data_IF_509199202062
#
_entry.id   IF_509199202062
#
_cell.length_a   1.000
_cell.length_b   1.000
_cell.length_c   1.000
_cell.angle_alpha   90.00
_cell.angle_beta   90.00
_cell.angle_gamma   90.00
#
_symmetry.space_group_name_H-M   'P 1'
#
loop_
_entity.id
_entity.type
_entity.pdbx_description
1 polymer ?
#
# COMPACT_ATOMS: atom_id res chain seq x y z
N UNK A 1 25.06 -13.87 6.98
CA UNK A 1 24.16 -12.71 5.97
C UNK A 1 23.16 -13.85 5.23
N UNK A 2 21.93 -14.09 5.97
CA UNK A 2 20.70 -13.89 4.85
C UNK A 2 20.88 -13.52 3.67
N UNK A 3 20.97 -14.45 2.55
CA UNK A 3 20.73 -13.50 0.97
C UNK A 3 19.40 -13.24 1.36
N UNK A 4 19.01 -12.22 1.48
CA UNK A 4 17.59 -11.42 1.41
C UNK A 4 17.56 -11.00 -0.03
N UNK A 5 16.13 -11.87 -0.07
CA UNK A 5 15.57 -12.01 -1.45
C UNK A 5 14.89 -10.39 -1.87
N UNK A 6 15.25 -9.86 -2.95
CA UNK A 6 15.26 -8.38 -3.47
C UNK A 6 13.64 -8.59 -4.45
N UNK A 7 12.44 -8.37 -3.68
CA UNK A 7 11.47 -8.54 -3.94
C UNK A 7 10.68 -6.95 -5.44
N UNK A 8 10.89 -5.91 -5.34
CA UNK A 8 10.60 -4.87 -5.47
C UNK A 8 11.97 -4.14 -6.33
N UNK A 9 12.43 -3.50 -6.87
CA UNK A 9 13.61 -2.89 -7.23
C UNK A 9 13.13 -1.69 -8.45
N UNK A 10 13.48 -0.58 -7.59
CA UNK A 10 13.21 0.88 -8.58
C UNK A 10 14.79 1.45 -8.58
N UNK A 11 15.21 1.68 -9.63
CA UNK A 11 16.45 2.33 -10.58
C UNK A 11 16.45 3.26 -10.84
N UNK A 12 16.41 4.60 -10.40
CA UNK A 12 16.89 5.77 -10.44
C UNK A 12 15.80 6.38 -11.44
N UNK A 13 14.16 6.01 -10.76
CA UNK A 13 12.91 6.59 -11.05
C UNK A 13 12.69 7.91 -11.23
N UNK A 14 12.61 8.47 -12.15
CA UNK A 14 12.07 10.02 -12.15
C UNK A 14 10.92 10.11 -13.35
N UNK A 15 10.18 10.94 -12.33
CA UNK A 15 8.94 11.35 -13.31
C UNK A 15 8.43 13.10 -13.23
N UNK A 16 7.78 13.10 -14.51
CA UNK A 16 7.85 14.58 -14.90
C UNK A 16 6.36 14.64 -15.86
N UNK A 17 5.41 15.11 -15.32
CA UNK A 17 4.32 15.44 -16.05
C UNK A 17 4.36 16.28 -16.90
N UNK A 18 3.42 16.27 -18.08
CA UNK A 18 3.48 17.38 -19.61
C UNK A 18 2.33 17.96 -19.39
N UNK A 19 1.75 19.29 -19.08
CA UNK A 19 0.34 19.99 -19.03
C UNK A 19 0.30 19.89 -20.12
N UNK A 20 -1.51 19.76 -20.61
CA UNK A 20 -2.20 19.77 -22.04
C UNK A 20 -1.61 21.49 -22.82
N UNK A 21 -0.87 21.07 -23.64
CA UNK A 21 -0.18 22.05 -24.63
C UNK A 21 0.90 22.01 -24.40
N UNK A 22 1.83 21.24 -23.55
CA UNK A 22 3.54 20.64 -23.65
C UNK A 22 4.54 22.12 -23.21
N UNK A 23 4.12 23.42 -22.77
CA UNK A 23 4.67 24.01 -22.29
C UNK A 23 4.98 24.08 -20.65
N UNK A 24 4.51 23.65 -20.06
CA UNK A 24 4.50 23.81 -18.70
C UNK A 24 4.77 22.28 -18.45
N UNK A 25 6.69 21.77 -17.62
CA UNK A 25 6.40 20.82 -17.04
C UNK A 25 6.62 20.55 -15.91
N UNK A 26 6.14 19.61 -15.13
CA UNK A 26 5.88 18.84 -13.84
C UNK A 26 6.75 18.27 -13.02
N UNK A 27 8.27 17.98 -12.54
CA UNK A 27 8.63 16.82 -11.81
C UNK A 27 8.20 17.16 -10.90
N UNK A 28 7.63 16.10 -10.54
CA UNK A 28 7.11 14.84 -9.47
C UNK A 28 8.37 13.91 -8.91
N UNK A 29 8.52 13.31 -9.18
CA UNK A 29 9.73 12.74 -8.73
C UNK A 29 10.88 13.01 -9.37
N UNK A 30 12.07 12.56 -8.47
CA UNK A 30 13.17 12.82 -9.24
C UNK A 30 14.81 11.96 -8.00
N UNK A 31 15.27 10.91 -9.16
CA UNK A 31 15.81 9.95 -9.20
C UNK A 31 15.21 8.87 -8.16
N UNK A 32 14.49 8.14 -8.19
CA UNK A 32 13.95 7.40 -6.50
C UNK A 32 14.71 6.02 -7.01
N UNK A 33 15.82 5.56 -5.96
CA UNK A 33 16.33 4.35 -5.64
C UNK A 33 15.86 3.56 -4.67
N UNK A 34 15.33 2.82 -4.49
CA UNK A 34 14.86 1.81 -3.51
C UNK A 34 14.46 0.02 -3.35
N UNK A 35 14.88 -0.40 -2.85
CA UNK A 35 15.06 -2.30 -3.09
C UNK A 35 13.84 -2.38 -1.89
N UNK A 36 13.15 -3.11 -2.20
CA UNK A 36 11.80 -3.80 -1.18
C UNK A 36 12.28 -5.42 -0.88
N UNK A 37 12.73 -6.15 0.07
CA UNK A 37 13.05 -7.33 0.54
C UNK A 37 11.66 -8.35 0.06
N UNK A 38 11.71 -9.78 -0.06
CA UNK A 38 10.57 -10.43 0.03
C UNK A 38 10.00 -10.65 1.64
N UNK A 39 8.55 -10.58 1.51
CA UNK A 39 8.25 -10.07 3.06
C UNK A 39 7.77 -9.45 3.72
N UNK A 40 8.76 -8.11 2.92
CA UNK A 40 9.18 -6.86 3.78
C UNK A 40 7.75 -5.94 4.05
N UNK A 41 7.39 -5.22 5.33
CA UNK A 41 6.30 -4.64 5.37
C UNK A 41 6.99 -2.95 4.91
N UNK A 42 7.24 -2.19 3.96
CA UNK A 42 7.89 -0.87 3.65
C UNK A 42 7.01 -0.02 3.77
N UNK A 43 6.89 1.06 4.71
CA UNK A 43 6.09 1.97 4.73
C UNK A 43 7.12 3.04 3.45
N UNK A 44 6.45 4.08 3.16
CA UNK A 44 6.72 5.08 2.02
C UNK A 44 6.05 6.40 3.05
N UNK A 45 6.62 7.05 3.70
CA UNK A 45 5.80 8.74 4.43
C UNK A 45 6.68 9.79 3.84
N UNK A 46 5.83 10.76 3.87
CA UNK A 46 6.22 12.51 3.66
C UNK A 46 4.75 12.79 3.34
N UNK A 47 5.22 14.74 3.28
CA UNK A 47 3.79 15.18 3.22
C UNK A 47 2.91 15.03 1.83
N UNK A 48 1.95 15.94 1.86
CA UNK A 48 1.00 15.62 0.82
C UNK A 48 1.67 16.00 -0.23
N UNK A 49 0.96 15.90 -1.03
CA UNK A 49 1.92 15.95 -2.76
C UNK A 49 3.16 15.74 -3.21
N UNK A 50 4.08 15.08 -2.14
CA UNK A 50 5.50 14.80 -2.49
C UNK A 50 5.82 13.57 -3.65
N UNK A 51 5.14 13.49 -3.94
CA UNK A 51 5.02 11.92 -5.02
C UNK A 51 4.74 10.97 -4.88
N UNK A 52 4.28 10.31 -3.58
CA UNK A 52 4.13 9.20 -3.25
C UNK A 52 3.38 8.11 -3.77
N UNK A 53 2.17 8.51 -4.29
CA UNK A 53 1.15 8.10 -5.18
C UNK A 53 1.73 7.60 -6.51
N UNK A 54 2.51 8.84 -7.17
CA UNK A 54 2.96 8.59 -8.52
C UNK A 54 3.80 7.56 -8.38
N UNK A 55 5.06 7.81 -7.30
CA UNK A 55 6.06 6.13 -6.86
C UNK A 55 5.12 5.23 -6.91
N UNK A 56 3.96 4.97 -6.04
CA UNK A 56 3.64 3.57 -5.83
C UNK A 56 2.74 3.60 -7.18
N UNK A 57 1.89 3.94 -8.35
CA UNK A 57 1.37 4.13 -9.84
C UNK A 57 2.71 3.46 -10.33
N UNK A 58 3.69 4.23 -10.54
CA UNK A 58 4.49 3.60 -11.19
C UNK A 58 4.97 1.52 -11.04
N UNK A 59 5.32 1.79 -9.33
CA UNK A 59 5.38 0.37 -9.20
C UNK A 59 4.13 -0.89 -9.48
N UNK A 60 3.10 -0.06 -9.72
CA UNK A 60 2.31 -1.12 -10.05
C UNK A 60 2.21 -1.00 -12.12
N UNK A 61 2.86 -0.40 -11.99
CA UNK A 61 3.00 -0.13 -13.29
C UNK A 61 1.62 0.74 -13.94
N UNK A 62 0.88 1.09 -13.62
CA UNK A 62 -0.30 1.60 -13.84
C UNK A 62 0.35 3.37 -14.50
N UNK A 63 1.05 3.42 -13.75
CA UNK A 63 2.04 4.47 -14.49
C UNK A 63 3.21 4.85 -15.34
N UNK A 64 3.79 5.24 -16.33
CA UNK A 64 5.46 4.95 -16.90
C UNK A 64 6.27 5.88 -16.32
N UNK A 65 7.30 5.50 -16.01
CA UNK A 65 8.19 6.73 -15.14
C UNK A 65 8.69 7.27 -16.77
N UNK A 66 9.54 8.69 -16.35
CA UNK A 66 10.22 9.24 -17.53
C UNK A 66 11.55 8.44 -17.69
N UNK A 67 11.92 8.23 -16.58
CA UNK A 67 13.26 8.12 -16.43
C UNK A 67 13.63 6.73 -15.62
N UNK A 68 14.67 5.72 -15.19
CA UNK A 68 14.88 4.71 -14.16
C UNK A 68 13.68 3.23 -15.12
N UNK A 69 13.75 2.21 -13.97
CA UNK A 69 13.45 1.09 -14.12
C UNK A 69 12.64 0.99 -13.16
N UNK A 70 11.44 -0.23 -12.83
CA UNK A 70 11.23 -0.83 -11.83
C UNK A 70 11.31 -2.56 -12.38
N UNK A 71 11.64 -2.94 -10.92
CA UNK A 71 11.53 -4.42 -11.66
C UNK A 71 10.95 -5.37 -10.40
N UNK A 72 10.12 -6.49 -10.76
CA UNK A 72 9.49 -7.16 -9.52
C UNK A 72 10.28 -7.98 -9.98
N UNK A 73 10.81 -9.13 -9.15
CA UNK A 73 11.35 -10.52 -9.27
C UNK A 73 12.87 -10.12 -10.30
N UNK A 74 13.55 -9.24 -10.68
CA UNK A 74 14.28 -9.22 -11.52
C UNK A 74 13.93 -8.86 -12.92
N UNK A 75 12.05 -9.02 -12.73
CA UNK A 75 11.98 -8.56 -14.37
C UNK A 75 11.01 -7.29 -14.52
N UNK A 76 11.50 -6.57 -15.53
CA UNK A 76 11.03 -5.01 -15.20
C UNK A 76 9.38 -5.15 -15.72
N UNK A 77 9.43 -3.96 -14.74
CA UNK A 77 7.50 -3.60 -14.81
C UNK A 77 7.09 -3.09 -15.82
N UNK A 78 6.61 -3.32 -16.88
CA UNK A 78 6.29 -2.56 -17.97
C UNK A 78 5.12 -2.44 -18.61
N UNK A 79 3.55 -2.53 -17.44
CA UNK A 79 2.23 -2.67 -17.54
C UNK A 79 2.17 -3.22 -15.83
N UNK A 80 0.33 -3.01 -15.72
CA UNK A 80 -0.40 -3.60 -14.94
C UNK A 80 -0.51 -5.27 -14.74
N UNK A 81 -0.22 -5.67 -13.97
CA UNK A 81 -0.36 -7.11 -13.73
C UNK A 81 -0.98 -8.08 -12.12
N UNK A 82 -1.59 -9.49 -12.64
CA UNK A 82 -2.23 -10.11 -11.49
C UNK A 82 -1.29 -10.21 -10.16
N UNK A 83 0.09 -10.11 -10.33
CA UNK A 83 1.37 -9.94 -9.57
C UNK A 83 1.62 -9.15 -8.33
N UNK A 84 0.93 -7.57 -8.67
CA UNK A 84 0.67 -6.92 -7.98
C UNK A 84 -1.01 -6.29 -7.97
N UNK A 85 -1.20 -6.52 -6.29
CA UNK A 85 -2.73 -5.81 -5.59
C UNK A 85 -2.54 -4.76 -5.61
N UNK A 86 -3.39 -3.61 -5.75
CA UNK A 86 -3.46 -2.41 -4.93
C UNK A 86 -4.66 -2.22 -4.27
N UNK A 87 -4.61 -1.60 -3.36
CA UNK A 87 -5.78 -0.51 -2.60
C UNK A 87 -5.56 0.86 -2.99
N UNK A 88 -6.36 1.34 -3.45
CA UNK A 88 -6.47 3.07 -3.55
C UNK A 88 -7.09 3.93 -2.70
N UNK A 89 -6.80 4.96 -2.50
CA UNK A 89 -7.03 6.02 -1.36
C UNK A 89 -8.80 6.08 -1.38
N UNK A 90 -9.31 6.07 -2.73
CA UNK A 90 -10.73 6.16 -2.97
C UNK A 90 -11.02 4.64 -2.80
N UNK A 91 -12.49 4.54 -2.49
CA UNK A 91 -13.07 3.09 -2.34
C UNK A 91 -13.32 2.72 -3.72
N UNK A 92 -13.03 2.10 -4.60
CA UNK A 92 -13.26 1.32 -6.10
C UNK A 92 -13.52 0.39 -5.49
N UNK A 93 -14.69 -0.14 -5.33
CA UNK A 93 -15.56 -1.04 -5.36
C UNK A 93 -16.44 -1.07 -6.16
N UNK A 94 -16.76 -1.72 -7.02
CA UNK A 94 -17.80 -1.92 -7.76
C UNK A 94 -19.23 -1.84 -6.88
N UNK A 95 -19.92 -0.59 -7.07
CA UNK A 95 -20.93 -0.48 -6.58
C UNK A 95 -22.61 -1.76 -7.17
N UNK A 96 -22.09 -1.93 -8.42
CA UNK A 96 -23.03 -3.22 -8.90
C UNK A 96 -22.88 -4.21 -7.93
N UNK A 97 -21.88 -4.35 -7.64
CA UNK A 97 -20.89 -5.83 -6.79
C UNK A 97 -21.30 -6.40 -5.69
N UNK A 98 -21.93 -7.18 -4.79
CA UNK A 98 -21.79 -7.35 -3.53
C UNK A 98 -20.27 -7.62 -3.16
N UNK A 99 -20.40 -7.70 -1.77
CA UNK A 99 -18.65 -7.83 -0.78
C UNK A 99 -18.26 -9.16 -1.81
N UNK A 100 -19.00 -10.35 -1.56
CA UNK A 100 -18.32 -11.44 -1.92
C UNK A 100 -18.24 -11.31 -4.10
N UNK A 101 -18.88 -10.51 -5.01
CA UNK A 101 -18.69 -9.94 -6.00
C UNK A 101 -17.87 -9.30 -6.17
N UNK A 102 -17.29 -8.43 -5.29
CA UNK A 102 -16.13 -7.88 -5.41
C UNK A 102 -14.71 -8.66 -5.54
N UNK A 103 -15.08 -9.48 -4.25
CA UNK A 103 -13.50 -10.04 -3.95
C UNK A 103 -13.20 -11.38 -4.66
N UNK A 104 -14.00 -11.77 -5.24
CA UNK A 104 -14.17 -12.82 -6.33
C UNK A 104 -13.81 -12.15 -7.40
N UNK A 105 -13.92 -10.98 -8.32
CA UNK A 105 -13.90 -10.24 -9.61
C UNK A 105 -12.05 -10.83 -10.17
N UNK A 106 -11.51 -10.11 -9.30
CA UNK A 106 -10.12 -11.01 -9.82
C UNK A 106 -9.82 -12.42 -10.39
N UNK A 107 -10.26 -13.22 -9.87
CA UNK A 107 -10.58 -14.45 -9.56
C UNK A 107 -11.18 -14.77 -10.77
N UNK A 108 -12.20 -14.41 -11.01
CA UNK A 108 -13.03 -14.03 -12.05
C UNK A 108 -12.52 -14.30 -13.50
N UNK A 109 -11.75 -13.08 -13.53
CA UNK A 109 -10.97 -12.38 -14.73
C UNK A 109 -9.83 -13.39 -14.97
N UNK A 110 -9.53 -13.92 -14.36
CA UNK A 110 -8.04 -14.79 -14.14
C UNK A 110 -8.66 -16.48 -14.35
N UNK A 111 -10.48 -16.36 -14.93
CA UNK A 111 -11.24 -17.81 -15.34
C UNK A 111 -10.95 -19.05 -14.60
N UNK A 112 -10.82 -18.44 -12.76
CA UNK A 112 -11.15 -19.56 -12.08
C UNK A 112 -12.53 -20.21 -11.90
N UNK A 113 -12.57 -21.27 -11.46
CA UNK A 113 -14.11 -22.20 -11.57
C UNK A 113 -15.02 -21.35 -10.56
N UNK A 114 -16.15 -21.30 -10.59
CA UNK A 114 -16.94 -20.97 -9.24
C UNK A 114 -17.18 -20.95 -8.01
N UNK A 115 -16.83 -22.33 -8.09
CA UNK A 115 -16.70 -22.98 -6.59
C UNK A 115 -15.35 -22.65 -5.62
N UNK A 116 -14.42 -23.00 -6.44
CA UNK A 116 -12.91 -22.07 -5.84
C UNK A 116 -12.53 -20.84 -5.74
N UNK A 117 -13.07 -19.96 -6.17
CA UNK A 117 -13.25 -18.38 -6.22
C UNK A 117 -14.39 -17.93 -4.88
N UNK A 118 -15.11 -18.76 -4.66
CA UNK A 118 -16.20 -18.23 -3.76
C UNK A 118 -15.59 -18.77 -2.57
N UNK A 119 -14.97 -20.27 -2.61
CA UNK A 119 -14.04 -20.65 -1.62
C UNK A 119 -13.41 -20.06 -0.86
N UNK A 120 -12.37 -18.91 -1.78
CA UNK A 120 -11.39 -18.36 -1.47
C UNK A 120 -11.74 -16.80 -1.20
N UNK A 121 -12.73 -16.35 -1.74
CA UNK A 121 -13.12 -15.15 -1.39
C UNK A 121 -14.39 -15.19 0.31
N UNK A 122 -14.60 -16.60 0.33
CA UNK A 122 -15.18 -16.79 1.74
C UNK A 122 -14.37 -16.73 2.69
N UNK A 123 -12.84 -17.13 2.09
CA UNK A 123 -11.76 -17.66 3.30
C UNK A 123 -11.26 -15.69 3.81
N UNK A 124 -11.41 -14.79 2.84
CA UNK A 124 -11.00 -13.25 3.21
C UNK A 124 -12.44 -12.65 3.53
N UNK A 125 -13.25 -12.58 3.12
CA UNK A 125 -13.67 -12.24 4.10
C UNK A 125 -13.92 -12.60 5.74
N UNK A 126 -13.73 -13.80 5.65
CA UNK A 126 -13.64 -14.17 7.25
C UNK A 126 -12.58 -13.38 7.88
N UNK A 127 -11.27 -13.20 6.88
CA UNK A 127 -9.98 -13.19 7.28
C UNK A 127 -10.40 -11.19 7.99
N UNK A 128 -10.88 -10.64 6.92
CA UNK A 128 -11.49 -9.06 7.33
C UNK A 128 -12.65 -8.71 8.57
N UNK A 129 -12.67 -10.12 8.80
CA UNK A 129 -14.64 -9.99 9.86
C UNK A 129 -15.58 -9.44 9.16
N UNK A 130 -15.99 -9.90 8.17
CA UNK A 130 -17.36 -9.41 7.01
C UNK A 130 -18.06 -10.67 6.77
N UNK A 131 -18.57 -11.60 7.82
CA UNK A 131 -19.00 -12.63 7.74
C UNK A 131 -20.51 -12.00 8.25
N UNK A 132 -21.39 -12.80 7.17
CA UNK A 132 -22.90 -12.02 6.89
C UNK A 132 -22.85 -10.91 6.04
N UNK A 133 -21.98 -10.27 5.76
CA UNK A 133 -21.92 -9.15 4.62
C UNK A 133 -22.13 -9.93 2.97
N UNK A 134 -21.48 -11.02 3.39
CA UNK A 134 -21.84 -11.79 1.94
C UNK A 134 -22.02 -10.91 0.53
N UNK A 135 -23.55 -11.16 0.77
CA UNK A 135 -24.62 -10.58 -0.05
C UNK A 135 -24.61 -8.58 0.17
N UNK A 136 -24.40 -8.07 0.61
CA UNK A 136 -24.27 -7.01 0.74
C UNK A 136 -23.76 -6.01 -0.32
N UNK A 137 -23.83 -4.49 -0.33
CA UNK A 137 -23.56 -3.58 -1.71
C UNK A 137 -23.02 -2.78 -1.10
N UNK A 138 -22.07 -1.89 -1.67
CA UNK A 138 -20.97 -1.18 -1.06
C UNK A 138 -22.06 0.35 -0.41
N UNK A 139 -23.44 0.74 -0.85
CA UNK A 139 -23.79 1.47 -0.55
C UNK A 139 -24.03 1.08 1.35
N UNK A 140 -24.23 -0.01 1.21
CA UNK A 140 -24.57 -0.54 2.52
C UNK A 140 -23.73 -0.63 3.73
N UNK A 141 -22.81 -0.68 2.99
CA UNK A 141 -21.14 -0.81 4.36
C UNK A 141 -20.76 0.34 4.74
N UNK A 142 -20.50 0.91 5.99
CA UNK A 142 -19.86 1.92 6.54
C UNK A 142 -18.18 2.04 5.70
N UNK A 143 -17.32 2.85 6.44
CA UNK A 143 -15.98 3.72 5.19
C UNK A 143 -15.18 2.19 5.53
N UNK A 144 -14.97 2.10 7.28
CA UNK A 144 -14.25 0.89 7.38
C UNK A 144 -14.20 -0.47 6.83
N UNK A 145 -15.88 -1.01 6.68
CA UNK A 145 -16.42 -1.78 6.22
C UNK A 145 -15.75 -2.16 4.13
N UNK A 146 -15.82 -0.98 3.64
CA UNK A 146 -15.31 -0.66 2.33
C UNK A 146 -13.87 -1.15 2.58
N UNK A 147 -13.60 -0.15 2.83
CA UNK A 147 -11.89 -0.83 3.10
C UNK A 147 -11.23 -2.19 3.31
N UNK A 148 -11.84 -2.65 4.13
CA UNK A 148 -11.55 -4.08 4.63
C UNK A 148 -12.01 -4.79 3.22
N UNK A 149 -13.24 -4.75 2.48
CA UNK A 149 -13.62 -5.42 1.38
C UNK A 149 -12.24 -5.46 0.31
N UNK A 150 -11.41 -3.71 0.07
CA UNK A 150 -10.72 -3.95 -0.97
C UNK A 150 -9.06 -4.07 -0.19
N UNK A 151 -9.06 -4.45 0.48
CA UNK A 151 -7.73 -4.95 1.18
C UNK A 151 -8.46 -6.81 0.80
N UNK A 152 -9.53 -7.07 1.27
CA UNK A 152 -9.82 -8.67 0.92
C UNK A 152 -9.51 -8.75 -0.53
N UNK A 153 -10.07 -8.17 -1.19
CA UNK A 153 -10.09 -8.15 -2.72
C UNK A 153 -8.40 -8.33 -3.59
N UNK A 154 -7.64 -7.43 -3.09
CA UNK A 154 -6.34 -7.01 -3.62
C UNK A 154 -5.71 -8.86 -2.65
N UNK A 155 -6.12 -9.06 -1.83
CA UNK A 155 -5.20 -10.68 -1.36
C UNK A 155 -6.24 -11.25 -1.93
N UNK A 156 -7.00 -11.85 -2.24
CA UNK A 156 -7.61 -12.91 -2.99
C UNK A 156 -7.12 -12.93 -4.21
N UNK A 157 -6.38 -12.39 -4.46
CA UNK A 157 -5.73 -12.68 -6.65
C UNK A 157 -4.55 -13.31 -5.86
N UNK A 158 -4.03 -13.28 -4.83
CA UNK A 158 -2.40 -13.87 -4.36
C UNK A 158 -1.41 -13.20 -4.86
N UNK A 159 -1.73 -11.86 -4.92
CA UNK A 159 0.10 -10.93 -5.70
C UNK A 159 0.91 -11.23 -5.01
N UNK A 160 2.05 -11.24 -5.35
CA UNK A 160 3.44 -11.08 -4.84
C UNK A 160 3.58 -10.10 -4.40
N UNK A 161 2.98 -8.62 -4.40
CA UNK A 161 3.50 -7.69 -3.76
C UNK A 161 1.70 -6.77 -3.80
N UNK A 162 1.64 -6.36 -2.38
CA UNK A 162 0.50 -5.19 -2.20
C UNK A 162 0.78 -4.33 -2.18
N UNK A 163 0.34 -3.47 -2.87
CA UNK A 163 0.68 -1.74 -2.97
C UNK A 163 -0.86 -1.22 -2.29
N UNK A 164 -0.45 0.13 -1.12
CA UNK A 164 -1.33 0.30 -0.59
C UNK A 164 -1.56 1.78 -0.58
N UNK A 165 -2.25 2.68 -1.22
CA UNK A 165 -2.08 4.07 -1.46
C UNK A 165 -3.19 4.93 -0.32
N UNK A 166 -2.48 5.41 0.77
CA UNK A 166 -3.23 6.15 2.09
C UNK A 166 -4.82 5.41 2.35
N UNK A 167 -4.49 4.07 2.60
CA UNK A 167 -5.58 4.04 2.72
C UNK A 167 -6.83 3.93 3.80
N UNK A 168 -6.11 4.31 5.14
CA UNK A 168 -6.72 4.93 6.20
C UNK A 168 -7.03 6.54 6.26
N UNK A 169 -6.63 7.63 5.40
CA UNK A 169 -7.02 8.57 4.99
C UNK A 169 -8.01 8.87 5.09
N UNK A 170 -9.56 8.48 5.09
CA UNK A 170 -10.57 8.61 4.71
C UNK A 170 -11.78 8.31 5.96
N UNK A 171 -11.25 7.70 7.35
CA UNK A 171 -11.49 7.01 7.84
C UNK A 171 -10.91 8.03 9.26
N UNK A 172 -11.91 8.28 10.06
CA UNK A 172 -12.01 8.52 11.64
C UNK A 172 -11.31 8.14 12.68
N UNK A 173 -10.72 8.89 13.63
CA UNK A 173 -9.23 8.40 14.79
C UNK A 173 -9.79 6.36 14.55
N UNK A 174 -10.99 6.36 15.34
CA UNK A 174 -10.97 5.17 16.18
C UNK A 174 -10.97 4.23 15.28
N UNK A 175 -11.76 4.20 13.85
CA UNK A 175 -12.06 3.42 12.87
C UNK A 175 -10.48 3.04 11.97
N UNK A 176 -9.63 4.27 12.15
CA UNK A 176 -8.39 4.17 11.54
C UNK A 176 -7.26 3.18 12.28
N UNK A 177 -7.54 3.56 13.55
CA UNK A 177 -6.79 2.75 15.19
C UNK A 177 -7.23 1.27 14.90
N UNK A 178 -8.32 1.15 14.58
CA UNK A 178 -8.70 -0.44 14.49
C UNK A 178 -8.33 -1.06 13.03
N UNK A 179 -8.25 -0.25 11.70
CA UNK A 179 -7.76 -1.30 10.34
C UNK A 179 -6.38 -0.76 10.33
N UNK A 180 -5.28 -0.35 11.41
CA UNK A 180 -3.93 -0.13 11.72
C UNK A 180 -3.74 -2.05 12.40
N UNK A 181 -4.85 -2.46 13.81
CA UNK A 181 -4.68 -3.51 13.68
C UNK A 181 -4.46 -4.83 13.26
N UNK A 182 -6.01 -4.57 12.12
CA UNK A 182 -6.59 -5.68 11.54
C UNK A 182 -5.17 -5.70 10.40
N UNK A 183 -4.94 -4.78 9.57
CA UNK A 183 -4.06 -4.59 8.71
C UNK A 183 -2.62 -5.37 9.02
N UNK A 184 -2.34 -5.26 10.14
CA UNK A 184 -1.27 -5.81 11.13
C UNK A 184 -1.23 -7.28 10.93
N UNK A 185 -2.61 -7.73 11.76
CA UNK A 185 -2.96 -9.43 12.18
C UNK A 185 -3.18 -10.18 10.41
N UNK A 186 -3.66 -9.25 9.45
CA UNK A 186 -4.07 -9.73 8.13
C UNK A 186 -2.46 -10.04 7.77
N UNK A 187 -1.53 -8.97 7.88
CA UNK A 187 -0.01 -9.18 7.32
C UNK A 187 0.56 -10.08 7.81
N UNK A 188 0.44 -10.27 8.99
CA UNK A 188 1.63 -11.49 10.06
C UNK A 188 1.21 -12.64 9.78
N UNK A 189 -0.41 -12.96 9.51
CA UNK A 189 -0.97 -14.72 8.86
C UNK A 189 -0.44 -14.78 7.74
N UNK A 190 -0.45 -13.79 6.43
CA UNK A 190 -0.46 -14.06 5.14
C UNK A 190 1.03 -14.28 4.69
N UNK A 191 1.70 -12.89 5.86
CA UNK A 191 3.27 -12.78 5.03
C UNK A 191 3.61 -12.19 3.77
N UNK A 192 2.85 -11.19 2.76
CA UNK A 192 2.96 -10.80 1.90
C UNK A 192 3.98 -9.48 1.68
N UNK A 193 4.59 -9.49 0.75
CA UNK A 193 5.63 -7.86 0.62
C UNK A 193 4.54 -7.34 0.69
N UNK A 194 4.45 -5.64 1.14
CA UNK A 194 3.78 -4.78 1.35
C UNK A 194 4.64 -3.68 0.77
N UNK A 195 4.29 -2.90 0.34
CA UNK A 195 4.67 -0.79 0.18
C UNK A 195 3.46 -0.31 0.20
N UNK A 196 3.13 0.57 1.56
CA UNK A 196 1.86 1.29 2.09
C UNK A 196 2.75 2.44 1.95
N UNK A 197 2.17 3.42 1.47
CA UNK A 197 1.95 4.56 1.47
C UNK A 197 0.98 5.52 2.11
N UNK A 198 1.84 6.50 3.16
CA UNK A 198 1.24 7.21 4.24
C UNK A 198 1.81 8.74 4.61
N UNK A 199 0.51 9.53 4.70
CA UNK A 199 1.20 10.73 5.74
C UNK A 199 1.17 10.76 6.87
N UNK A 200 1.05 9.79 7.35
CA UNK A 200 1.17 9.53 8.95
C UNK A 200 2.63 8.74 9.63
N UNK A 201 3.00 8.98 10.51
CA UNK A 201 3.97 9.02 11.66
C UNK A 201 3.52 7.74 12.10
N UNK A 202 2.43 7.82 12.80
CA UNK A 202 1.76 6.95 13.51
C UNK A 202 1.48 5.74 12.72
N UNK A 203 0.80 5.46 11.85
CA UNK A 203 0.77 4.42 10.82
C UNK A 203 1.79 3.83 10.80
N UNK A 204 2.84 4.55 10.00
CA UNK A 204 4.74 4.30 9.67
C UNK A 204 4.92 3.18 10.56
N UNK A 205 5.67 3.78 11.85
CA UNK A 205 6.03 2.72 13.03
C UNK A 205 5.11 1.77 13.62
N UNK A 206 3.26 2.04 13.24
CA UNK A 206 2.48 0.93 13.68
C UNK A 206 3.14 0.10 12.72
N UNK A 207 2.81 0.01 11.58
CA UNK A 207 2.69 -0.90 11.19
C UNK A 207 4.58 -1.56 10.28
N UNK A 208 5.42 -0.67 9.90
CA UNK A 208 6.39 -0.99 9.20
C UNK A 208 7.56 -1.96 9.49
N UNK A 209 8.36 -2.51 9.02
CA UNK A 209 9.84 -3.14 9.03
C UNK A 209 10.38 -2.33 8.54
N UNK A 210 10.35 -1.71 7.60
CA UNK A 210 11.35 -0.33 7.16
C UNK A 210 10.31 0.98 6.86
N UNK A 211 10.56 2.10 7.33
CA UNK A 211 10.42 3.67 6.99
C UNK A 211 11.46 4.02 6.17
N UNK A 212 10.66 4.67 4.90
CA UNK A 212 11.35 5.10 3.62
C UNK A 212 10.27 6.65 4.01
N UNK A 213 11.07 7.88 4.23
CA UNK A 213 10.55 9.03 3.99
C UNK A 213 11.19 9.74 3.00
N UNK A 214 10.17 10.50 2.39
CA UNK A 214 10.43 11.36 1.11
C UNK A 214 10.13 13.02 1.61
N UNK A 215 11.35 14.07 0.75
CA UNK A 215 11.40 15.30 0.78
C UNK A 215 9.66 15.96 0.67
N UNK A 216 9.49 16.50 1.24
CA UNK A 216 7.95 17.71 1.24
C UNK A 216 7.51 18.50 0.21
N UNK A 217 8.72 18.94 -0.94
CA UNK A 217 8.77 19.16 -1.93
C UNK A 217 8.86 18.55 -3.31
N UNK A 218 7.99 19.28 -4.07
CA UNK A 218 8.30 18.56 -5.80
C UNK A 218 9.89 18.65 -6.30
N UNK A 219 10.27 18.26 -6.96
CA UNK A 219 10.23 16.88 -6.96
C UNK A 219 10.50 16.06 -6.08
N UNK A 220 9.64 14.83 -5.22
CA UNK A 220 9.88 14.28 -4.06
C UNK A 220 11.02 13.48 -4.26
N UNK A 221 12.24 12.91 -3.46
CA UNK A 221 13.78 12.33 -3.35
C UNK A 221 13.40 11.58 -2.11
N UNK A 222 13.73 10.79 -1.99
CA UNK A 222 14.24 10.16 -1.05
C UNK A 222 15.20 11.15 0.14
N UNK A 223 15.03 10.82 1.36
CA UNK A 223 15.28 11.40 2.33
C UNK A 223 15.82 10.79 3.40
N UNK A 224 15.29 9.74 3.87
CA UNK A 224 15.99 9.09 4.65
C UNK A 224 15.33 7.47 4.89
N UNK A 225 15.75 6.54 5.66
CA UNK A 225 15.54 5.27 5.97
C UNK A 225 15.60 4.47 7.09
N UNK A 226 14.21 3.90 8.02
CA UNK A 226 14.72 3.41 8.99
C UNK A 226 14.18 1.75 9.45
N UNK A 227 14.94 1.52 10.01
CA UNK A 227 14.36 -0.37 10.37
C UNK A 227 14.07 0.02 11.58
N UNK A 228 12.53 -0.75 11.62
CA UNK A 228 11.96 -0.64 12.98
C UNK A 228 12.14 -1.81 13.41
N UNK A 229 12.74 -1.57 14.86
CA UNK A 229 13.33 -2.90 15.69
C UNK A 229 12.34 -3.31 16.34
N UNK A 230 10.93 -2.81 16.61
CA UNK A 230 10.03 -2.62 17.84
C UNK A 230 8.85 -4.59 17.34
N UNK A 231 8.71 -5.13 18.33
CA UNK A 231 8.28 -6.29 18.05
C UNK A 231 6.72 -6.06 17.75
N UNK A 232 6.12 -7.07 17.23
CA UNK A 232 4.82 -6.70 17.39
C UNK A 232 4.23 -7.89 18.12
N UNK A 233 2.68 -7.46 18.80
CA UNK A 233 1.76 -6.38 18.68
C UNK A 233 2.44 -4.91 19.10
N UNK A 234 2.68 -3.65 18.17
CA UNK A 234 3.02 -2.22 18.99
C UNK A 234 1.85 -1.92 19.76
N UNK A 235 2.24 -1.05 20.68
CA UNK A 235 0.95 -0.23 21.25
C UNK A 235 1.67 1.56 20.85
N UNK A 236 0.96 2.52 20.78
CA UNK A 236 1.12 3.77 20.23
C UNK A 236 1.64 4.35 21.34
N UNK A 237 1.66 4.05 22.58
CA UNK A 237 1.89 4.87 24.18
C UNK A 237 3.44 4.23 24.49
N UNK A 238 3.94 3.87 23.93
CA UNK A 238 5.35 2.88 23.98
C UNK A 238 6.30 3.55 24.42
N UNK A 239 7.45 3.85 24.61
CA UNK A 239 8.35 4.53 24.82
C UNK A 239 9.08 4.77 23.91
N UNK A 240 9.27 3.23 23.50
CA UNK A 240 10.50 3.24 22.13
C UNK A 240 9.44 3.30 20.67
N UNK A 241 8.11 3.34 20.53
CA UNK A 241 7.61 3.83 19.34
C UNK A 241 7.42 5.33 19.70
N UNK A 242 7.28 5.94 20.55
CA UNK A 242 7.38 7.36 20.86
C UNK A 242 8.72 8.33 20.54
N UNK A 243 10.08 7.45 20.85
CA UNK A 243 11.22 7.84 20.88
C UNK A 243 11.06 7.51 19.26
N UNK A 244 11.25 6.82 18.84
CA UNK A 244 10.69 6.94 16.59
C UNK A 244 10.32 7.27 16.32
N UNK A 245 8.67 7.83 16.96
CA UNK A 245 7.94 8.17 16.19
C UNK A 245 8.78 10.31 16.43
N UNK A 246 8.56 10.17 17.65
CA UNK A 246 9.47 11.39 17.57
C UNK A 246 10.99 12.06 16.49
N UNK A 247 12.41 10.65 16.28
CA UNK A 247 13.21 10.97 15.81
C UNK A 247 12.46 11.50 14.35
N UNK A 248 11.75 10.71 13.78
CA UNK A 248 10.82 10.74 12.23
C UNK A 248 10.32 12.08 11.96
N UNK A 249 9.84 12.35 13.20
CA UNK A 249 8.82 13.65 13.11
C UNK A 249 9.56 14.81 13.08
N UNK A 250 11.19 14.97 13.90
CA UNK A 250 12.02 16.31 13.81
C UNK A 250 12.81 15.76 12.51
N UNK A 251 12.87 14.95 11.48
CA UNK A 251 13.75 14.73 10.54
C UNK A 251 12.78 15.34 9.35
N UNK A 252 11.78 14.98 9.17
CA UNK A 252 10.79 15.00 7.99
C UNK A 252 9.66 16.03 7.64
N UNK A 253 9.99 17.29 8.60
CA UNK A 253 9.26 18.20 8.71
C UNK A 253 7.66 18.46 8.21
N UNK A 254 7.21 16.85 8.81
CA UNK A 254 5.51 16.29 8.95
C UNK A 254 4.86 16.74 9.95
N UNK A 255 5.14 17.98 9.85
CA UNK A 255 5.15 18.99 11.49
C UNK A 255 3.38 19.37 10.95
N UNK A 256 2.56 18.58 11.40
CA UNK A 256 0.64 18.92 12.09
C UNK A 256 0.28 20.18 10.78
#
# INVERSE_FOLDING_TARGET
MTNETIKIECRNVAKIFKQRGGKVQIPVLDSISLSVVENEFLVIVGPGQCGKTTLLRIIAGLETPTTGNVFLDGKQVTGPGPDRGMVFQKYTLFPWKTVMGNIEMGLKLGGMAKKKRREIAGHYISLVGLQGFEKAYPHQLSGGMKQRVGIARAYANDPKVLLLDEPFGQLDAQTRYLMEQETARIWSAEKKTVIFVTNSIDEAVYLADRIVTLEGKLPGRMKSSYVVNLPRPREHIDKEFLELRHMITQETELLL
#
